data_IF_232366488087
#
_entry.id   IF_232366488087
#
_cell.length_a   1.000
_cell.length_b   1.000
_cell.length_c   1.000
_cell.angle_alpha   90.00
_cell.angle_beta   90.00
_cell.angle_gamma   90.00
#
_symmetry.space_group_name_H-M   'P 1'
#
loop_
_entity.id
_entity.type
_entity.pdbx_description
1 polymer ?
#
# COMPACT_ATOMS: atom_id res chain seq x y z
N UNK A 1 6.88 -32.15 0.08
CA UNK A 1 6.55 -30.77 -0.33
C UNK A 1 4.83 -30.53 0.34
N UNK A 2 4.84 -29.83 1.51
CA UNK A 2 2.75 -30.00 1.63
C UNK A 2 2.58 -28.52 1.30
N UNK A 3 1.98 -28.59 -0.04
CA UNK A 3 1.05 -28.06 -0.34
C UNK A 3 0.31 -26.53 0.60
N UNK A 4 0.43 -25.84 0.43
CA UNK A 4 -0.28 -24.67 1.46
C UNK A 4 -0.94 -23.85 0.84
N UNK A 5 -2.22 -24.89 0.16
CA UNK A 5 -3.26 -24.06 -0.56
C UNK A 5 -4.59 -23.71 -0.16
N UNK A 6 -4.79 -23.70 1.35
CA UNK A 6 -5.74 -23.48 1.93
C UNK A 6 -5.00 -22.11 2.80
N UNK A 7 -3.86 -21.49 2.84
CA UNK A 7 -3.17 -20.80 3.57
C UNK A 7 -3.75 -19.32 2.97
N UNK A 8 -4.71 -18.42 3.60
CA UNK A 8 -5.50 -17.67 3.68
C UNK A 8 -4.82 -16.41 3.83
N UNK A 9 -4.10 -16.21 4.90
CA UNK A 9 -3.32 -15.44 5.94
C UNK A 9 -1.60 -15.65 5.89
N UNK A 10 -0.89 -14.98 6.04
CA UNK A 10 0.62 -15.23 5.85
C UNK A 10 1.21 -13.80 6.94
N UNK A 11 1.66 -14.26 7.56
CA UNK A 11 2.54 -12.61 8.33
C UNK A 11 3.77 -13.32 8.68
N UNK A 12 5.07 -12.53 8.16
CA UNK A 12 6.27 -12.73 8.46
C UNK A 12 6.91 -12.01 9.05
N UNK A 13 7.53 -12.21 9.86
CA UNK A 13 8.17 -11.21 11.32
C UNK A 13 9.32 -11.15 11.59
N UNK A 14 10.53 -10.66 11.45
CA UNK A 14 12.05 -10.70 12.19
C UNK A 14 12.48 -11.74 11.50
N UNK A 15 12.82 -11.58 10.17
CA UNK A 15 14.51 -12.65 9.96
C UNK A 15 14.75 -13.77 9.04
N UNK A 16 12.84 -13.84 8.26
CA UNK A 16 12.79 -15.04 7.23
C UNK A 16 13.17 -14.16 5.78
N UNK A 17 13.44 -13.12 5.69
CA UNK A 17 13.56 -12.54 4.92
C UNK A 17 15.32 -11.53 4.46
N UNK A 18 15.94 -12.42 4.46
CA UNK A 18 17.50 -12.17 3.98
C UNK A 18 17.56 -12.22 2.51
N UNK A 19 16.49 -12.83 2.00
CA UNK A 19 16.84 -12.60 0.59
C UNK A 19 15.36 -12.40 -0.07
N UNK A 20 15.63 -11.66 -1.13
CA UNK A 20 14.50 -10.80 -2.08
C UNK A 20 13.47 -11.36 -2.23
N UNK A 21 12.13 -10.77 -1.89
CA UNK A 21 10.96 -11.29 -1.79
C UNK A 21 10.63 -12.05 -2.98
N UNK A 22 11.44 -11.73 -4.34
CA UNK A 22 11.42 -12.55 -5.40
C UNK A 22 11.51 -14.01 -5.54
N UNK A 23 12.09 -14.30 -4.44
CA UNK A 23 12.59 -16.03 -3.54
C UNK A 23 11.74 -16.65 -3.18
N UNK A 24 10.49 -16.09 -2.83
CA UNK A 24 9.33 -16.62 -2.16
C UNK A 24 8.42 -16.79 -2.96
N UNK A 25 7.63 -18.43 -3.03
CA UNK A 25 6.27 -18.81 -3.78
C UNK A 25 5.40 -18.77 -2.73
N UNK A 26 4.66 -17.53 -3.15
CA UNK A 26 3.37 -16.87 -2.03
C UNK A 26 2.20 -18.26 -2.91
N UNK A 27 1.13 -18.63 -2.17
CA UNK A 27 0.28 -19.83 -1.92
C UNK A 27 -1.00 -18.68 -2.99
N UNK A 28 -1.37 -19.02 -3.65
CA UNK A 28 -2.94 -18.48 -4.70
C UNK A 28 -3.92 -18.26 -3.71
N UNK A 29 -4.02 -18.89 -2.76
CA UNK A 29 -5.71 -18.61 -1.50
C UNK A 29 -4.98 -17.98 -0.70
N UNK A 30 -4.02 -16.77 -0.66
CA UNK A 30 -3.60 -16.06 0.18
C UNK A 30 -4.01 -14.68 0.08
N UNK A 31 -5.14 -14.26 1.40
CA UNK A 31 -6.07 -13.41 0.96
C UNK A 31 -5.63 -12.28 2.09
N UNK A 32 -4.65 -12.34 2.87
CA UNK A 32 -3.86 -11.73 3.71
C UNK A 32 -2.14 -11.53 3.80
N UNK A 33 -1.86 -11.04 3.49
CA UNK A 33 -0.52 -11.00 3.67
C UNK A 33 0.11 -9.59 4.51
N UNK A 34 1.15 -9.85 5.93
CA UNK A 34 1.69 -9.00 6.93
C UNK A 34 3.15 -9.62 6.32
N UNK A 35 3.89 -8.10 6.23
CA UNK A 35 5.53 -8.15 6.18
C UNK A 35 5.66 -6.89 7.09
N UNK A 36 6.56 -7.37 8.09
CA UNK A 36 7.13 -6.47 9.40
C UNK A 36 8.82 -6.82 9.36
N UNK A 37 9.02 -5.69 9.85
CA UNK A 37 10.69 -5.71 9.98
C UNK A 37 11.21 -6.64 8.66
N UNK A 38 10.79 -6.17 7.42
CA UNK A 38 11.53 -6.66 6.35
C UNK A 38 13.20 -5.21 5.83
N UNK A 39 14.21 -5.18 6.56
CA UNK A 39 14.96 -4.29 6.41
C UNK A 39 15.97 -4.30 4.62
N UNK A 40 16.09 -5.19 4.41
CA UNK A 40 16.41 -5.68 3.27
C UNK A 40 15.02 -5.06 1.76
N UNK A 41 14.33 -5.13 1.83
CA UNK A 41 13.25 -4.92 1.16
C UNK A 41 13.23 -3.87 -0.21
N UNK A 42 13.43 -3.88 -1.22
CA UNK A 42 13.65 -2.94 -2.58
C UNK A 42 12.19 -2.72 -3.11
N UNK A 43 11.86 -1.34 -3.23
CA UNK A 43 10.04 -0.69 -3.96
C UNK A 43 9.93 -2.29 -5.07
N UNK A 44 11.21 -2.32 -5.72
CA UNK A 44 10.88 -2.76 -7.11
C UNK A 44 10.34 -4.11 -7.25
N UNK A 45 10.34 -5.36 -6.02
CA UNK A 45 10.65 -6.46 -5.33
C UNK A 45 8.90 -6.81 -5.32
N UNK A 46 8.36 -5.32 -4.81
CA UNK A 46 6.94 -5.53 -4.21
C UNK A 46 5.78 -5.88 -5.44
N UNK A 47 6.10 -5.76 -6.85
CA UNK A 47 5.88 -5.91 -8.05
C UNK A 47 5.30 -7.38 -7.82
N UNK A 48 5.56 -8.24 -7.17
CA UNK A 48 5.45 -9.94 -7.00
C UNK A 48 4.26 -10.25 -6.65
N UNK A 49 3.91 -9.22 -5.54
CA UNK A 49 2.99 -9.23 -4.89
C UNK A 49 1.59 -8.83 -5.83
N UNK A 50 1.39 -8.00 -7.00
CA UNK A 50 1.02 -8.04 -8.15
C UNK A 50 0.34 -9.34 -8.46
N UNK A 51 1.21 -10.32 -8.55
CA UNK A 51 0.55 -11.65 -9.25
C UNK A 51 -0.11 -12.44 -8.31
N UNK A 52 -0.63 -11.67 -6.91
CA UNK A 52 -1.46 -12.56 -6.49
C UNK A 52 -3.14 -12.29 -6.25
N UNK A 53 -3.71 -13.36 -7.02
CA UNK A 53 -5.13 -13.09 -7.50
C UNK A 53 -6.18 -13.19 -6.59
N UNK A 54 -5.76 -13.63 -5.45
CA UNK A 54 -6.66 -13.50 -3.90
C UNK A 54 -6.33 -12.59 -2.94
N UNK A 55 -5.29 -11.95 -3.17
CA UNK A 55 -4.73 -10.67 -2.29
C UNK A 55 -6.14 -9.73 -1.61
N UNK A 56 -6.38 -9.90 -0.99
CA UNK A 56 -7.30 -8.80 -0.73
C UNK A 56 -7.22 -7.75 0.53
N UNK A 57 -5.90 -7.78 1.08
CA UNK A 57 -5.59 -7.03 2.08
C UNK A 57 -3.59 -7.39 2.39
N UNK A 58 -3.26 -6.18 2.50
CA UNK A 58 -1.22 -5.73 2.27
C UNK A 58 -1.41 -5.30 3.61
N UNK A 59 -0.75 -5.50 4.06
CA UNK A 59 -0.23 -4.67 5.42
C UNK A 59 1.68 -4.71 5.44
N UNK A 60 2.13 -3.99 5.34
CA UNK A 60 3.20 -3.16 5.35
C UNK A 60 3.78 -2.65 6.78
N UNK A 61 4.79 -3.20 7.22
CA UNK A 61 5.08 -2.40 8.75
C UNK A 61 6.59 -2.46 8.94
N UNK A 62 7.07 -1.23 9.39
CA UNK A 62 8.28 -1.33 9.65
C UNK A 62 9.59 -1.56 8.77
N UNK A 63 9.16 -1.30 7.63
CA UNK A 63 10.19 -1.42 6.17
C UNK A 63 11.37 -0.35 6.06
N UNK A 64 12.68 -0.54 6.78
CA UNK A 64 13.48 -0.04 6.23
C UNK A 64 13.99 -0.63 4.85
N UNK A 65 13.85 0.09 3.40
CA UNK A 65 13.75 -0.03 2.48
C UNK A 65 15.35 0.56 2.21
N UNK A 66 15.86 -0.22 1.16
CA UNK A 66 17.19 -0.01 0.93
C UNK A 66 17.67 0.56 -0.29
N UNK A 67 17.88 1.50 -0.97
CA UNK A 67 18.09 2.08 -2.44
C UNK A 67 16.66 2.99 -2.41
N UNK A 68 16.31 3.32 -3.96
CA UNK A 68 14.99 4.23 -4.51
C UNK A 68 14.07 4.07 -3.34
N UNK A 69 13.57 5.08 -2.70
CA UNK A 69 12.30 5.83 -2.09
C UNK A 69 11.27 5.43 -2.45
N UNK A 70 11.02 5.09 -4.11
CA UNK A 70 10.29 5.03 -4.68
C UNK A 70 9.25 3.78 -5.04
N UNK A 71 8.56 3.64 -4.90
CA UNK A 71 7.42 2.53 -5.51
C UNK A 71 6.27 3.24 -7.08
N UNK A 72 6.95 2.22 -7.53
CA UNK A 72 6.81 2.60 -9.52
C UNK A 72 5.67 1.40 -9.14
N UNK A 73 4.14 1.40 -10.32
CA UNK A 73 3.79 0.23 -10.67
C UNK A 73 3.46 0.43 -12.11
N UNK A 74 3.60 -0.32 -13.09
CA UNK A 74 3.86 -0.16 -14.58
C UNK A 74 1.99 0.24 -14.86
N UNK A 75 1.71 0.75 -16.11
CA UNK A 75 0.30 0.76 -16.30
C UNK A 75 -0.43 -0.78 -16.58
N UNK A 76 0.74 -1.44 -16.78
CA UNK A 76 0.38 -3.17 -16.64
C UNK A 76 0.13 -3.90 -15.20
N UNK A 77 0.65 -3.23 -14.35
CA UNK A 77 0.42 -3.70 -13.13
C UNK A 77 -0.65 -3.13 -12.31
N UNK A 78 -1.60 -4.73 -11.71
CA UNK A 78 -2.89 -4.20 -11.29
C UNK A 78 -2.94 -5.08 -10.06
N UNK A 79 -2.84 -4.53 -9.19
CA UNK A 79 -2.24 -4.62 -6.96
C UNK A 79 -4.46 -5.12 -7.14
N UNK A 80 -4.90 -5.98 -6.79
CA UNK A 80 -6.13 -7.00 -6.63
C UNK A 80 -6.29 -6.15 -5.42
N UNK A 81 -5.64 -5.88 -4.64
CA UNK A 81 -6.23 -5.34 -2.59
C UNK A 81 -7.21 -4.71 -2.64
N UNK A 82 -8.12 -4.88 -2.07
CA UNK A 82 -8.86 -4.63 -1.16
C UNK A 82 -8.61 -2.92 -0.14
N UNK A 83 -7.15 -3.44 0.42
CA UNK A 83 -6.97 -2.94 1.88
C UNK A 83 -5.42 -2.44 1.50
N UNK A 84 -4.80 -1.35 1.94
CA UNK A 84 -3.95 -1.30 2.13
C UNK A 84 -3.29 -0.64 3.74
N UNK A 85 -2.35 -1.32 3.78
CA UNK A 85 -2.07 -0.68 5.38
C UNK A 85 -0.45 -0.51 5.62
N UNK A 86 0.51 0.63 5.60
CA UNK A 86 1.28 1.14 5.46
C UNK A 86 2.18 1.92 6.92
N UNK A 87 2.75 0.80 7.65
CA UNK A 87 3.03 1.39 8.80
C UNK A 87 4.86 1.67 9.18
N UNK A 88 4.91 3.12 9.42
CA UNK A 88 6.65 3.24 9.20
C UNK A 88 7.65 2.75 8.28
N UNK A 89 7.00 2.83 7.28
CA UNK A 89 7.47 2.86 6.05
C UNK A 89 8.41 3.99 5.47
N UNK A 90 9.11 3.36 4.79
CA UNK A 90 10.38 5.20 4.48
C UNK A 90 10.16 5.02 2.62
N UNK A 91 8.83 5.54 2.17
CA UNK A 91 8.58 5.60 1.12
C UNK A 91 8.20 7.16 0.99
N UNK A 92 9.22 7.96 -0.17
CA UNK A 92 9.04 9.18 -0.49
C UNK A 92 8.19 9.33 -1.68
N UNK A 93 8.55 8.34 -2.64
CA UNK A 93 7.42 8.53 -3.92
C UNK A 93 6.53 7.62 -4.11
N UNK A 94 5.06 7.87 -4.45
CA UNK A 94 4.59 6.51 -5.15
C UNK A 94 4.05 7.01 -6.51
N UNK A 95 4.54 5.86 -7.22
CA UNK A 95 4.11 6.20 -9.03
C UNK A 95 3.18 4.99 -9.32
N UNK A 96 1.99 5.31 -9.30
CA UNK A 96 1.24 4.23 -9.95
C UNK A 96 -0.06 4.95 -10.61
N UNK A 97 -0.37 4.10 -12.02
CA UNK A 97 -1.46 4.83 -12.90
C UNK A 97 -3.07 4.29 -11.86
N UNK A 98 -3.86 5.15 -12.73
CA UNK A 98 -5.33 5.08 -12.22
C UNK A 98 -6.10 3.84 -12.00
N UNK A 99 -5.45 2.61 -12.54
CA UNK A 99 -5.82 1.61 -12.53
C UNK A 99 -4.80 0.32 -12.01
N UNK A 100 -3.83 0.88 -11.15
CA UNK A 100 -2.97 -0.21 -10.55
C UNK A 100 -3.89 -0.62 -9.95
N UNK A 101 -4.80 0.20 -9.04
CA UNK A 101 -5.76 -0.29 -7.57
C UNK A 101 -7.03 -0.48 -8.04
N UNK A 102 -7.06 -1.34 -9.35
CA UNK A 102 -8.52 -1.47 -9.72
C UNK A 102 -10.02 -1.60 -8.39
N UNK A 103 -9.42 -2.15 -6.98
CA UNK A 103 -10.50 -2.65 -5.82
C UNK A 103 -10.62 -1.97 -4.59
N UNK A 104 -8.89 -0.99 -4.64
CA UNK A 104 -8.59 -0.50 -3.41
C UNK A 104 -9.88 -0.35 -2.90
N UNK A 105 -10.48 -0.11 -1.52
CA UNK A 105 -11.57 0.69 -0.77
C UNK A 105 -10.86 1.17 0.09
N UNK A 106 -10.01 0.69 1.37
CA UNK A 106 -9.15 1.36 1.97
C UNK A 106 -7.50 1.57 2.12
N UNK A 107 -7.45 2.69 2.17
CA UNK A 107 -5.45 3.16 2.37
C UNK A 107 -5.20 4.16 4.09
N UNK A 108 -4.58 2.98 4.28
CA UNK A 108 -4.20 3.43 5.65
C UNK A 108 -3.02 3.64 5.71
N UNK A 109 -2.70 4.72 6.27
CA UNK A 109 -0.80 5.49 6.00
C UNK A 109 -0.64 5.93 7.55
N UNK A 110 0.47 4.84 8.22
CA UNK A 110 0.66 5.08 10.19
C UNK A 110 2.44 5.53 9.76
N UNK A 111 2.65 6.86 10.65
CA UNK A 111 3.61 7.09 10.31
C UNK A 111 4.81 7.07 9.30
N UNK A 112 4.01 7.37 8.27
CA UNK A 112 4.60 7.90 6.81
C UNK A 112 4.98 8.82 6.96
N UNK A 113 6.36 9.53 7.74
CA UNK A 113 6.65 10.92 7.76
C UNK A 113 7.69 11.58 6.39
N UNK A 114 7.93 10.50 5.73
CA UNK A 114 8.55 10.56 4.52
C UNK A 114 8.09 10.86 3.08
N UNK A 115 6.82 10.76 2.77
CA UNK A 115 5.87 10.27 2.10
C UNK A 115 5.62 11.71 1.58
N UNK A 116 5.48 11.99 0.22
CA UNK A 116 5.45 13.29 -0.26
C UNK A 116 4.05 13.26 -0.94
N UNK A 117 3.94 12.07 -1.80
CA UNK A 117 2.38 12.57 -2.75
C UNK A 117 1.43 11.02 -2.48
N UNK A 118 0.13 10.92 -2.43
CA UNK A 118 -0.37 9.73 -2.57
C UNK A 118 -0.65 9.78 -4.41
N UNK A 119 -0.91 8.75 -4.78
CA UNK A 119 -1.18 8.70 -6.42
C UNK A 119 -2.73 9.27 -6.11
N UNK A 120 -2.90 9.96 -7.24
CA UNK A 120 -4.40 10.96 -7.51
C UNK A 120 -5.47 10.06 -7.98
N UNK A 121 -4.81 9.31 -9.38
CA UNK A 121 -5.49 8.48 -9.81
C UNK A 121 -5.73 6.88 -9.45
N UNK A 122 -6.84 7.37 -8.58
CA UNK A 122 -7.31 6.06 -8.23
C UNK A 122 -8.76 5.55 -8.94
N UNK A 123 -8.85 6.24 -10.12
CA UNK A 123 -9.30 5.77 -11.31
C UNK A 123 -10.85 6.75 -11.40
N UNK A 124 -11.64 6.50 -12.31
CA UNK A 124 -12.75 7.08 -12.66
C UNK A 124 -13.50 6.40 -12.01
N UNK A 125 -13.52 5.37 -11.59
CA UNK A 125 -14.28 4.19 -11.12
C UNK A 125 -13.64 3.95 -9.70
N UNK A 126 -13.55 5.05 -8.95
CA UNK A 126 -12.54 4.78 -7.79
C UNK A 126 -13.41 4.02 -6.44
N UNK A 127 -13.43 3.25 -5.97
CA UNK A 127 -13.54 2.26 -5.17
C UNK A 127 -13.17 2.27 -4.25
N UNK A 128 -12.30 3.46 -3.72
CA UNK A 128 -11.53 4.15 -2.24
C UNK A 128 -12.86 4.66 -1.70
N UNK A 129 -13.24 4.06 -0.31
CA UNK A 129 -13.75 4.81 0.43
C UNK A 129 -13.08 5.41 1.72
N UNK A 130 -12.08 5.08 1.59
CA UNK A 130 -11.35 5.91 2.90
C UNK A 130 -9.82 6.19 2.72
N UNK A 131 -9.37 7.37 3.12
CA UNK A 131 -7.60 7.14 3.12
C UNK A 131 -7.41 7.74 4.83
N UNK A 132 -6.77 6.86 5.61
CA UNK A 132 -6.89 7.59 7.08
C UNK A 132 -5.26 7.35 7.12
N UNK A 133 -4.90 8.68 7.27
CA UNK A 133 -3.52 9.23 7.58
C UNK A 133 -3.45 9.21 9.61
N UNK A 134 -2.50 8.91 9.97
CA UNK A 134 -1.81 8.91 11.20
C UNK A 134 -0.32 9.06 11.07
N UNK A 135 0.07 10.40 11.85
CA UNK A 135 1.06 11.15 12.03
C UNK A 135 1.65 10.84 10.72
N UNK A 136 1.41 11.20 9.35
CA UNK A 136 2.33 11.01 8.37
C UNK A 136 2.61 12.90 8.25
N UNK A 137 3.80 12.73 6.63
CA UNK A 137 4.00 14.29 6.71
C UNK A 137 2.99 15.56 6.20
N UNK A 138 2.70 16.32 6.31
CA UNK A 138 2.28 17.34 5.73
C UNK A 138 2.11 17.62 4.09
N UNK A 139 2.62 17.24 3.81
CA UNK A 139 2.81 16.76 1.99
C UNK A 139 1.92 15.58 2.01
N UNK A 140 2.05 14.63 2.52
CA UNK A 140 0.50 13.60 2.53
C UNK A 140 -0.62 13.89 2.67
N UNK A 141 -0.44 15.07 3.94
CA UNK A 141 -1.79 15.47 3.95
C UNK A 141 -2.11 16.05 3.11
N UNK A 142 -1.51 16.93 2.70
CA UNK A 142 -2.12 17.74 1.34
C UNK A 142 -2.38 17.24 -0.05
N UNK A 143 -2.01 16.08 -0.02
CA UNK A 143 -2.22 15.29 -1.37
C UNK A 143 -3.65 14.33 -0.85
N UNK A 144 -3.75 13.73 0.02
CA UNK A 144 -5.30 13.15 0.30
C UNK A 144 -6.27 14.11 0.48
N UNK A 145 -5.96 15.49 0.96
CA UNK A 145 -7.10 16.29 0.50
C UNK A 145 -7.63 16.96 -0.58
N UNK A 146 -6.37 17.06 -1.14
CA UNK A 146 -6.78 16.82 -3.01
C UNK A 146 -7.04 16.28 -3.95
N UNK A 147 -6.98 14.65 -3.07
CA UNK A 147 -7.44 13.23 -3.56
C UNK A 147 -9.10 13.75 -3.45
N UNK A 148 -9.72 13.80 -2.43
CA UNK A 148 -10.86 14.23 -1.44
C UNK A 148 -11.94 14.92 -2.59
N UNK A 149 -10.95 16.64 -3.01
CA UNK A 149 -11.47 17.40 -3.35
C UNK A 149 -11.38 17.23 -4.96
N UNK A 150 -10.92 16.09 -5.40
CA UNK A 150 -10.82 16.17 -7.21
C UNK A 150 -12.11 14.93 -7.47
N UNK A 151 -12.20 14.23 -6.55
CA UNK A 151 -13.27 13.29 -6.38
C UNK A 151 -14.58 14.06 -5.80
N UNK A 152 -14.70 14.98 -5.06
CA UNK A 152 -16.13 15.53 -5.18
C UNK A 152 -16.22 16.38 -6.32
N UNK A 153 -15.07 17.52 -6.89
CA UNK A 153 -15.25 17.64 -8.53
C UNK A 153 -15.92 17.71 -9.75
N UNK A 154 -15.29 15.22 -9.41
CA UNK A 154 -16.05 14.72 -10.32
C UNK A 154 -17.31 14.21 -10.02
N UNK A 155 -17.80 14.50 -8.83
CA UNK A 155 -18.86 13.93 -8.07
C UNK A 155 -19.43 13.00 -7.04
N UNK A 156 -17.85 12.46 -7.18
CA UNK A 156 -18.14 11.09 -6.01
C UNK A 156 -18.20 11.62 -4.59
N UNK A 157 -18.58 11.96 -3.89
CA UNK A 157 -18.66 12.18 -2.53
C UNK A 157 -18.94 11.36 -1.77
N UNK A 158 -18.19 10.16 -1.85
CA UNK A 158 -17.88 8.77 -0.92
C UNK A 158 -16.83 8.71 -0.23
N UNK A 159 -15.81 9.22 -0.82
CA UNK A 159 -14.47 8.97 -0.24
C UNK A 159 -14.41 9.93 1.17
N UNK A 160 -13.93 9.07 1.53
CA UNK A 160 -13.91 10.48 3.31
C UNK A 160 -12.20 10.10 3.87
N UNK A 161 -11.72 11.35 3.94
CA UNK A 161 -10.43 11.72 4.28
C UNK A 161 -10.26 11.99 6.11
N UNK A 162 -9.56 10.58 6.46
CA UNK A 162 -8.79 11.16 7.92
C UNK A 162 -7.84 10.86 8.50
N UNK A 163 -7.60 12.66 8.86
CA UNK A 163 -6.10 12.73 9.56
C UNK A 163 -5.70 13.11 10.84
N UNK A 164 -4.93 12.48 11.62
CA UNK A 164 -4.75 12.22 12.96
C UNK A 164 -3.43 12.66 13.02
N UNK A 165 -3.31 13.31 14.00
CA UNK A 165 -1.72 13.80 14.58
C UNK A 165 -1.96 14.23 16.06
N UNK A 166 -0.78 13.11 16.46
CA UNK A 166 -0.80 13.26 17.72
C UNK A 166 0.85 14.75 18.34
N UNK A 167 0.67 14.88 18.00
CA UNK A 167 1.87 16.38 17.44
C UNK A 167 1.43 17.66 17.62
N UNK A 168 0.04 18.04 17.10
CA UNK A 168 -0.66 19.37 17.34
C UNK A 168 -1.05 19.43 18.67
N UNK A 169 -0.18 19.71 19.70
CA UNK A 169 -0.74 20.32 21.38
C UNK A 169 -0.33 21.20 21.42
#
# INVERSE_FOLDING_TARGET
MSSLTKLEELKCANGLVCYSIKSFVFPTSLKRLTLTHCFWFHWDDISILVMLPNLEELKLKVAVVTGDQVWRLSDEDKFQSLKLLFKGIHLERWEASSDSFPNLRRLVLKNCNYLKEIPTNFGEFCTLESIELHNCSSLAEDSARNIEQEQEDMGNNSLKVYIHNSRRK
#
